data_IF_597471288823
#
_entry.id   IF_597471288823
#
_cell.length_a   1.000
_cell.length_b   1.000
_cell.length_c   1.000
_cell.angle_alpha   90.00
_cell.angle_beta   90.00
_cell.angle_gamma   90.00
#
_symmetry.space_group_name_H-M   'P 1'
#
loop_
_entity.id
_entity.type
_entity.pdbx_description
1 polymer ?
#
# COMPACT_ATOMS: atom_id res chain seq x y z
N UNK A 1 1.95 -8.76 26.02
CA UNK A 1 2.20 -7.51 25.47
C UNK A 1 0.73 -7.26 24.39
N UNK A 2 0.39 -6.36 24.51
CA UNK A 2 -1.03 -5.53 23.98
C UNK A 2 -0.46 -5.59 22.04
N UNK A 3 -0.89 -5.93 21.06
CA UNK A 3 -0.18 -6.19 19.61
C UNK A 3 -1.58 -4.92 19.21
N UNK A 4 -0.51 -3.66 18.43
CA UNK A 4 -1.62 -3.38 18.09
C UNK A 4 -1.22 -2.98 16.66
N UNK A 5 -2.22 -2.68 15.52
CA UNK A 5 -1.77 -3.12 13.79
C UNK A 5 -2.70 -1.89 13.83
N UNK A 6 -2.28 -1.10 12.15
CA UNK A 6 -3.34 -0.71 11.60
C UNK A 6 -3.12 -0.87 9.78
N UNK A 7 -4.09 -1.48 9.22
CA UNK A 7 -4.11 -1.61 7.82
C UNK A 7 -3.15 -3.01 7.62
N UNK A 8 -2.06 -2.45 6.40
CA UNK A 8 -1.23 -3.86 6.05
C UNK A 8 -0.40 -4.70 7.49
N UNK A 9 -0.36 -3.46 8.46
CA UNK A 9 0.49 -4.57 9.52
C UNK A 9 -0.47 -5.06 10.02
N UNK A 10 -1.71 -5.32 10.17
CA UNK A 10 -2.63 -6.45 10.75
C UNK A 10 -2.64 -7.38 10.55
N UNK A 11 -2.53 -7.76 8.80
CA UNK A 11 -1.32 -8.92 8.64
C UNK A 11 -0.07 -9.34 9.49
N UNK A 12 0.41 -8.61 9.45
CA UNK A 12 1.78 -8.92 10.50
C UNK A 12 1.39 -9.34 11.47
N UNK A 13 0.37 -8.62 12.38
CA UNK A 13 0.21 -8.70 13.70
C UNK A 13 -0.62 -10.17 13.65
N UNK A 14 -1.75 -10.41 12.53
CA UNK A 14 -2.22 -11.66 12.37
C UNK A 14 -1.54 -13.41 12.41
N UNK A 15 -0.36 -13.14 12.08
CA UNK A 15 0.61 -13.98 11.85
C UNK A 15 1.45 -14.22 13.23
N UNK A 16 1.42 -13.41 14.10
CA UNK A 16 2.35 -13.01 14.94
C UNK A 16 1.19 -13.62 16.60
N UNK A 17 0.08 -13.38 16.40
CA UNK A 17 -1.59 -14.17 16.91
C UNK A 17 -0.81 -15.55 16.55
N UNK A 18 -0.99 -16.14 15.73
CA UNK A 18 -1.03 -17.70 15.49
C UNK A 18 0.33 -17.93 15.68
N UNK A 19 1.12 -17.71 15.33
CA UNK A 19 3.02 -17.91 15.58
C UNK A 19 3.12 -17.55 17.02
N UNK A 20 3.17 -16.85 17.88
CA UNK A 20 3.69 -16.37 19.07
C UNK A 20 2.56 -16.15 19.66
N UNK A 21 1.22 -16.37 20.29
CA UNK A 21 -0.04 -16.21 20.96
C UNK A 21 0.59 -15.85 21.96
N UNK A 22 1.34 -16.84 23.01
CA UNK A 22 1.63 -16.89 24.31
C UNK A 22 2.83 -15.44 24.44
N UNK A 23 3.13 -14.23 23.40
CA UNK A 23 3.97 -12.91 23.50
C UNK A 23 2.30 -12.03 24.06
N UNK A 24 1.32 -12.40 23.73
CA UNK A 24 0.34 -11.28 23.43
C UNK A 24 -0.95 -11.16 24.41
N UNK A 25 -1.53 -10.72 25.25
CA UNK A 25 -2.47 -10.92 26.17
C UNK A 25 -3.59 -9.99 25.67
N UNK A 26 -3.19 -8.98 24.62
CA UNK A 26 -4.62 -8.77 23.41
C UNK A 26 -4.42 -8.25 22.36
N UNK A 27 -5.41 -8.11 21.29
CA UNK A 27 -5.14 -7.56 20.02
C UNK A 27 -5.96 -6.45 19.82
N UNK A 28 -5.39 -5.31 19.06
CA UNK A 28 -5.92 -4.05 18.63
C UNK A 28 -5.77 -4.06 17.01
N UNK A 29 -6.88 -4.22 16.33
CA UNK A 29 -6.76 -4.23 14.81
C UNK A 29 -7.23 -2.62 14.12
N UNK A 30 -7.41 -1.80 13.68
CA UNK A 30 -7.57 -0.75 13.07
C UNK A 30 -7.86 -0.43 11.70
N UNK A 31 -8.80 0.12 11.05
CA UNK A 31 -8.49 -0.10 9.67
C UNK A 31 -9.09 -1.72 8.85
N UNK A 32 -8.39 -2.67 8.88
CA UNK A 32 -8.21 -4.28 8.50
C UNK A 32 -8.69 -5.04 10.21
N UNK A 33 -9.12 -5.91 9.62
CA UNK A 33 -9.61 -6.72 10.91
C UNK A 33 -8.49 -7.70 11.12
N UNK A 34 -8.69 -9.21 11.82
CA UNK A 34 -7.88 -10.29 12.33
C UNK A 34 -8.13 -10.83 10.27
N UNK A 35 -6.61 -11.64 9.82
CA UNK A 35 -6.65 -11.80 8.15
C UNK A 35 -5.74 -13.44 8.97
N UNK A 36 -6.32 -14.15 8.78
CA UNK A 36 -6.35 -16.02 8.91
C UNK A 36 -4.73 -15.69 7.99
N UNK A 37 -3.20 -16.28 8.50
CA UNK A 37 -2.08 -17.12 7.55
C UNK A 37 -2.85 -17.67 6.44
N UNK A 38 -1.52 -17.29 5.24
CA UNK A 38 -2.63 -18.11 4.47
C UNK A 38 -3.26 -17.23 3.08
N UNK A 39 -3.51 -15.90 3.24
CA UNK A 39 -4.57 -15.52 2.49
C UNK A 39 -4.08 -13.71 1.91
N UNK A 40 -2.59 -14.50 1.55
CA UNK A 40 -1.90 -13.04 1.26
C UNK A 40 -2.44 -12.51 -0.21
N UNK A 41 -2.33 -11.17 -0.44
CA UNK A 41 -2.70 -10.13 -1.27
C UNK A 41 -1.66 -10.15 -2.49
N UNK A 42 -1.52 -11.53 -3.29
CA UNK A 42 -0.80 -12.17 -4.30
C UNK A 42 -0.84 -11.25 -5.66
N UNK A 43 -0.36 -11.25 -6.81
CA UNK A 43 -0.90 -10.45 -8.00
C UNK A 43 -2.05 -11.02 -8.35
N UNK A 44 -2.38 -12.31 -8.34
CA UNK A 44 -3.90 -12.98 -8.86
C UNK A 44 -4.84 -12.46 -7.73
N UNK A 45 -4.59 -12.80 -6.78
CA UNK A 45 -5.78 -11.90 -5.27
C UNK A 45 -6.03 -10.71 -5.67
N UNK A 46 -4.82 -9.75 -6.05
CA UNK A 46 -5.19 -8.13 -6.51
C UNK A 46 -5.88 -8.04 -7.74
N UNK A 47 -5.81 -8.80 -8.74
CA UNK A 47 -6.67 -9.37 -10.21
C UNK A 47 -7.73 -9.61 -9.74
N UNK A 48 -7.78 -10.64 -9.26
CA UNK A 48 -9.58 -10.96 -9.13
C UNK A 48 -10.15 -10.16 -8.57
N UNK A 49 -9.95 -9.04 -7.37
CA UNK A 49 -10.16 -8.13 -6.45
C UNK A 49 -10.80 -6.73 -7.99
N UNK A 50 -9.60 -6.10 -8.52
CA UNK A 50 -10.03 -5.21 -9.16
C UNK A 50 -11.26 -5.67 -9.97
N UNK A 51 -11.37 -6.81 -11.06
CA UNK A 51 -12.19 -7.32 -11.36
C UNK A 51 -13.62 -7.20 -11.27
N UNK A 52 -13.34 -7.79 -9.75
CA UNK A 52 -14.65 -8.03 -9.27
C UNK A 52 -15.68 -7.15 -8.78
N UNK A 53 -14.37 -5.83 -8.35
CA UNK A 53 -15.01 -4.08 -8.46
C UNK A 53 -15.30 -3.65 -9.53
N UNK A 54 -14.64 -3.91 -10.82
CA UNK A 54 -14.99 -3.43 -11.79
C UNK A 54 -16.06 -3.97 -12.20
N UNK A 55 -16.50 -5.38 -12.41
CA UNK A 55 -17.90 -5.96 -12.81
C UNK A 55 -19.34 -5.21 -11.79
N UNK A 56 -18.81 -4.88 -10.74
CA UNK A 56 -19.94 -4.48 -9.89
C UNK A 56 -19.93 -3.23 -9.76
N UNK A 57 -19.09 -1.93 -9.61
CA UNK A 57 -19.29 -0.54 -9.25
C UNK A 57 -18.62 0.36 -10.63
N UNK A 58 -18.08 -0.35 -11.62
CA UNK A 58 -17.32 0.25 -12.96
C UNK A 58 -15.90 0.86 -12.79
N UNK A 59 -14.87 0.54 -11.58
CA UNK A 59 -13.80 0.75 -11.67
C UNK A 59 -12.66 -0.14 -10.94
N UNK A 60 -11.70 0.12 -11.10
CA UNK A 60 -11.07 -0.91 -10.24
C UNK A 60 -10.32 -0.37 -8.99
N UNK A 61 -9.56 -0.34 -8.14
CA UNK A 61 -9.02 -0.48 -6.87
C UNK A 61 -7.92 -0.14 -6.30
N UNK A 62 -7.14 -1.16 -6.46
CA UNK A 62 -5.79 -1.54 -6.45
C UNK A 62 -4.91 -1.18 -7.61
N UNK A 63 -4.73 -0.66 -8.48
CA UNK A 63 -4.16 -0.84 -9.75
C UNK A 63 -2.67 -0.22 -8.83
N UNK A 64 -2.73 0.53 -8.34
CA UNK A 64 -1.34 1.23 -7.97
C UNK A 64 -0.72 -0.18 -7.70
N UNK A 65 -0.91 -1.04 -6.49
CA UNK A 65 -0.26 -2.26 -6.09
C UNK A 65 0.66 -3.32 -7.27
N UNK A 66 -0.27 -3.13 -8.05
CA UNK A 66 0.29 -3.83 -9.35
C UNK A 66 1.68 -2.91 -9.99
N UNK A 67 1.82 -1.93 -9.91
CA UNK A 67 3.43 -1.41 -10.08
C UNK A 67 4.39 -1.33 -8.66
N UNK A 68 3.99 -2.18 -7.81
CA UNK A 68 4.92 -2.35 -6.71
C UNK A 68 5.74 -3.09 -7.00
N UNK A 69 5.42 -4.48 -8.40
CA UNK A 69 6.15 -5.45 -8.34
C UNK A 69 7.37 -5.77 -9.66
N UNK A 70 7.70 -4.07 -9.94
CA UNK A 70 8.15 -3.56 -11.43
C UNK A 70 9.63 -3.01 -10.50
N UNK A 71 10.35 -3.44 -11.30
CA UNK A 71 12.26 -2.95 -10.39
C UNK A 71 12.33 -1.87 -10.12
N UNK A 72 11.70 -1.00 -11.50
CA UNK A 72 11.93 0.27 -11.76
C UNK A 72 10.72 1.10 -10.42
N UNK A 73 9.93 0.44 -10.11
CA UNK A 73 9.09 1.47 -9.48
C UNK A 73 9.56 2.20 -8.04
N UNK A 74 10.88 1.92 -7.04
CA UNK A 74 11.40 2.63 -6.12
C UNK A 74 11.69 4.02 -6.83
N UNK A 75 12.86 3.73 -7.84
CA UNK A 75 13.20 5.18 -8.44
C UNK A 75 12.24 6.22 -9.05
N UNK A 76 11.27 5.66 -9.76
CA UNK A 76 10.06 6.05 -10.65
C UNK A 76 9.54 6.60 -9.61
N UNK A 77 9.11 6.32 -8.49
CA UNK A 77 8.71 6.96 -7.35
C UNK A 77 9.17 8.04 -6.58
N UNK A 78 11.00 7.91 -6.36
CA UNK A 78 11.98 8.73 -5.72
C UNK A 78 11.73 10.18 -7.04
N UNK A 79 11.75 9.98 -8.22
CA UNK A 79 11.85 10.78 -9.07
C UNK A 79 10.63 11.52 -8.79
N UNK A 80 9.36 11.21 -8.82
CA UNK A 80 8.31 12.02 -8.63
C UNK A 80 7.16 12.11 -7.57
N UNK A 81 8.46 12.40 -6.46
CA UNK A 81 8.16 12.33 -5.22
C UNK A 81 6.69 13.54 -4.95
N UNK A 82 6.70 14.59 -5.61
CA UNK A 82 5.40 15.57 -5.44
C UNK A 82 4.35 14.82 -5.91
N UNK A 83 4.28 14.18 -7.29
CA UNK A 83 3.62 13.74 -7.23
C UNK A 83 2.73 12.65 -6.71
N UNK A 84 3.76 11.90 -5.97
CA UNK A 84 3.13 10.88 -5.23
C UNK A 84 2.60 11.48 -4.15
N UNK A 85 3.13 12.22 -3.66
CA UNK A 85 2.20 13.14 -2.40
C UNK A 85 1.14 13.76 -2.51
N UNK A 86 0.72 14.94 -3.82
CA UNK A 86 -0.82 15.17 -4.19
C UNK A 86 -1.45 14.21 -4.90
N UNK A 87 -1.01 13.04 -5.53
CA UNK A 87 -2.05 11.87 -5.46
C UNK A 87 -2.63 11.26 -4.13
N UNK A 88 -1.39 10.75 -3.13
CA UNK A 88 -2.25 9.92 -1.87
C UNK A 88 -2.91 10.97 -1.01
N UNK A 89 -2.46 12.28 -1.49
CA UNK A 89 -3.47 13.07 -0.30
C UNK A 89 -4.49 13.64 -1.22
N UNK A 90 -5.25 13.58 -2.36
CA UNK A 90 -6.02 13.90 -2.89
C UNK A 90 -7.71 13.28 -2.59
N UNK A 91 -8.32 14.10 -2.56
CA UNK A 91 -9.66 14.12 -1.94
C UNK A 91 -10.59 13.77 -2.91
N UNK A 92 -9.96 14.18 -4.46
CA UNK A 92 -10.62 13.70 -5.21
C UNK A 92 -10.85 12.47 -5.76
N UNK A 93 -12.42 11.77 -5.84
CA UNK A 93 -12.59 10.54 -5.87
C UNK A 93 -11.92 9.70 -7.57
N UNK A 94 -12.16 10.71 -8.22
CA UNK A 94 -12.18 10.64 -9.96
C UNK A 94 -10.38 10.72 -10.09
N UNK A 95 -9.68 11.51 -9.80
CA UNK A 95 -8.22 11.42 -9.65
C UNK A 95 -8.28 9.96 -8.78
N UNK A 96 -8.42 9.63 -7.80
CA UNK A 96 -8.41 8.06 -7.18
C UNK A 96 -8.28 7.22 -7.94
N UNK A 97 -10.17 7.19 -8.91
CA UNK A 97 -10.08 5.45 -8.77
C UNK A 97 -9.29 5.69 -10.65
N UNK A 98 -9.35 6.83 -11.30
CA UNK A 98 -7.98 6.92 -12.17
C UNK A 98 -6.94 6.82 -12.07
N UNK A 99 -6.09 6.86 -11.55
CA UNK A 99 -4.51 6.92 -10.89
C UNK A 99 -4.02 5.84 -9.92
N UNK A 100 -5.10 6.28 -8.69
CA UNK A 100 -4.20 4.87 -7.89
C UNK A 100 -5.24 3.41 -8.57
N UNK A 101 -6.55 3.45 -8.32
CA UNK A 101 -7.46 2.20 -8.72
C UNK A 101 -6.75 1.76 -10.39
N UNK A 102 -6.54 2.30 -11.32
CA UNK A 102 -6.70 1.55 -12.41
C UNK A 102 -5.12 1.26 -12.96
N UNK A 103 -5.88 -0.21 -13.42
CA UNK A 103 -4.03 -0.34 -14.08
C UNK A 103 -3.23 0.28 -15.14
N UNK A 104 -1.86 0.94 -14.33
CA UNK A 104 -1.16 1.46 -15.17
C UNK A 104 -1.68 2.67 -14.44
N UNK A 105 -2.44 3.56 -14.26
CA UNK A 105 -3.10 4.48 -13.85
C UNK A 105 -1.47 5.31 -13.03
N UNK A 106 -1.03 4.67 -11.90
CA UNK A 106 -0.20 5.50 -11.35
C UNK A 106 1.29 5.56 -11.75
N UNK A 107 1.62 4.97 -12.41
CA UNK A 107 3.11 5.03 -13.65
C UNK A 107 2.55 6.11 -14.57
N UNK A 108 0.83 6.40 -15.50
CA UNK A 108 0.79 7.56 -15.97
C UNK A 108 0.78 9.07 -15.51
N UNK A 109 0.19 8.39 -14.15
CA UNK A 109 0.45 10.11 -13.08
C UNK A 109 1.77 10.75 -12.78
N UNK A 110 2.35 9.99 -12.38
CA UNK A 110 4.09 10.10 -12.41
C UNK A 110 4.85 9.97 -13.70
N UNK A 111 4.71 9.68 -14.70
CA UNK A 111 5.41 9.71 -15.89
C UNK A 111 5.18 10.97 -16.48
N UNK A 112 3.80 11.46 -16.31
CA UNK A 112 3.14 12.59 -17.09
C UNK A 112 3.71 14.17 -16.19
N UNK A 113 3.96 13.62 -14.81
CA UNK A 113 4.22 14.13 -13.79
C UNK A 113 3.23 15.36 -13.60
N UNK A 114 2.19 14.56 -12.84
CA UNK A 114 0.95 15.23 -12.89
C UNK A 114 1.09 15.74 -11.21
N UNK A 115 0.12 16.64 -10.64
CA UNK A 115 0.14 16.94 -9.69
C UNK A 115 -1.38 17.62 -9.16
N UNK A 116 -1.86 17.63 -8.13
CA UNK A 116 -2.98 18.53 -7.74
C UNK A 116 -3.04 18.77 -6.40
N UNK A 117 -3.94 19.99 -6.03
CA UNK A 117 -3.72 20.74 -4.66
C UNK A 117 -3.98 19.58 -3.67
N UNK A 118 -3.23 19.97 -3.24
CA UNK A 118 -2.66 19.23 -1.25
C UNK A 118 -3.85 19.58 -0.49
N UNK A 119 -4.53 19.18 0.20
CA UNK A 119 -5.87 19.53 1.47
C UNK A 119 -5.40 20.16 2.09
N UNK A 120 -6.23 21.90 2.34
CA UNK A 120 -6.25 22.44 3.19
C UNK A 120 -5.31 22.48 4.74
N UNK A 121 -5.35 21.08 5.36
CA UNK A 121 -5.52 20.40 6.66
C UNK A 121 -3.69 19.79 6.88
N UNK A 122 -2.93 20.14 5.74
CA UNK A 122 -1.55 19.72 4.79
C UNK A 122 -1.08 20.89 5.45
N UNK A 123 -0.09 21.01 6.45
CA UNK A 123 0.64 22.54 6.52
C UNK A 123 2.10 22.52 5.78
N UNK A 124 2.63 23.64 5.58
CA UNK A 124 3.87 23.30 4.59
C UNK A 124 4.79 22.87 5.64
N UNK A 125 5.05 22.72 7.27
CA UNK A 125 5.41 21.57 7.62
C UNK A 125 5.40 20.30 7.61
N UNK A 126 4.15 19.86 7.60
CA UNK A 126 3.58 18.06 6.98
C UNK A 126 4.33 18.13 5.74
N UNK A 127 4.40 19.18 4.74
CA UNK A 127 4.57 18.48 3.37
C UNK A 127 6.38 18.35 3.65
N UNK A 128 7.07 18.97 4.66
CA UNK A 128 8.93 18.85 4.63
C UNK A 128 8.86 17.72 5.66
N UNK A 129 8.00 17.59 6.13
CA UNK A 129 7.72 16.32 6.79
C UNK A 129 8.05 15.02 6.25
N UNK A 130 7.01 14.88 5.00
CA UNK A 130 7.15 14.20 4.03
C UNK A 130 7.72 14.03 3.26
N UNK A 131 8.47 14.90 2.49
CA UNK A 131 9.80 15.26 1.58
C UNK A 131 11.25 14.67 2.76
N UNK A 132 11.07 14.40 3.41
CA UNK A 132 11.95 14.11 4.20
C UNK A 132 11.92 12.41 4.80
N UNK A 133 10.92 12.35 5.11
CA UNK A 133 10.29 10.87 5.62
C UNK A 133 10.85 10.19 3.84
N UNK A 134 10.53 10.25 3.06
CA UNK A 134 10.70 9.96 1.91
C UNK A 134 11.70 10.23 1.21
N UNK A 135 12.96 10.96 1.82
CA UNK A 135 14.10 11.63 0.97
C UNK A 135 15.01 10.33 0.31
N UNK A 136 15.89 10.34 -0.63
CA UNK A 136 16.73 9.30 -1.12
C UNK A 136 17.62 8.96 0.34
N UNK A 137 18.04 10.08 1.07
CA UNK A 137 18.90 10.14 2.58
C UNK A 137 18.15 8.91 3.41
N UNK A 138 16.86 8.52 3.53
CA UNK A 138 15.98 8.03 3.97
C UNK A 138 15.54 6.77 3.17
N UNK A 139 16.05 6.50 1.95
CA UNK A 139 16.11 5.39 1.44
C UNK A 139 14.89 5.04 0.24
N UNK A 140 14.35 6.93 0.29
CA UNK A 140 12.99 6.97 -0.79
C UNK A 140 11.81 5.62 -0.91
N UNK A 141 11.11 5.64 -1.54
CA UNK A 141 9.79 4.70 -1.49
C UNK A 141 10.49 3.19 -1.44
N UNK A 142 11.44 2.90 -1.66
CA UNK A 142 11.60 1.19 -1.95
C UNK A 142 11.62 0.82 -0.42
N UNK A 143 11.80 0.69 0.85
CA UNK A 143 11.25 0.27 1.74
C UNK A 143 9.61 0.14 1.67
N UNK A 144 9.38 1.19 1.44
CA UNK A 144 7.80 1.59 1.51
C UNK A 144 7.05 0.46 0.66
N UNK A 145 7.33 0.20 -0.27
CA UNK A 145 6.71 -0.57 -1.25
C UNK A 145 7.01 -1.94 -1.23
N UNK A 146 7.68 -2.40 -0.48
CA UNK A 146 7.86 -4.03 0.37
C UNK A 146 6.76 -4.40 0.64
N UNK A 147 5.65 -3.46 1.76
CA UNK A 147 4.74 -4.32 1.75
C UNK A 147 3.55 -4.40 1.47
N UNK A 148 3.47 -4.11 -0.41
CA UNK A 148 3.02 -4.60 -1.08
C UNK A 148 3.44 -5.61 -1.92
N UNK A 149 5.52 -5.70 -2.29
CA UNK A 149 5.57 -6.77 -2.64
C UNK A 149 5.92 -7.87 -1.92
N UNK A 150 5.94 -7.99 -0.78
CA UNK A 150 5.85 -9.08 0.09
C UNK A 150 4.88 -9.55 -0.27
N UNK A 151 3.60 -9.11 -0.12
CA UNK A 151 1.80 -10.02 -0.20
C UNK A 151 1.86 -9.86 -1.85
N UNK A 152 2.02 -9.53 -2.71
CA UNK A 152 2.15 -10.00 -4.41
C UNK A 152 2.78 -11.03 -4.58
N UNK A 153 4.18 -11.12 -4.14
CA UNK A 153 5.06 -12.31 -4.19
C UNK A 153 5.16 -13.23 -2.76
N UNK A 154 3.76 -13.41 -2.42
CA UNK A 154 3.47 -14.46 -1.04
C UNK A 154 5.04 -15.04 -0.86
N UNK A 155 5.36 -14.08 -0.17
CA UNK A 155 6.63 -14.59 0.52
C UNK A 155 6.67 -15.57 1.47
N UNK A 156 5.83 -15.47 2.40
CA UNK A 156 5.16 -16.17 3.85
C UNK A 156 4.27 -17.40 3.54
N UNK A 157 4.32 -17.73 2.06
CA UNK A 157 3.28 -18.95 1.74
C UNK A 157 4.10 -20.47 2.36
N UNK A 158 5.29 -20.54 2.09
CA UNK A 158 6.15 -21.56 3.16
C UNK A 158 6.02 -21.99 4.71
N UNK A 159 5.91 -20.71 5.33
CA UNK A 159 5.91 -20.77 6.40
C UNK A 159 4.48 -21.08 6.56
N UNK A 160 3.79 -20.16 6.11
CA UNK A 160 2.06 -20.28 6.32
C UNK A 160 1.29 -22.19 6.24
N UNK A 161 2.14 -22.77 5.18
CA UNK A 161 1.90 -24.45 4.72
C UNK A 161 2.08 -25.31 6.22
N UNK A 162 3.22 -24.76 6.87
CA UNK A 162 3.54 -25.52 8.28
C UNK A 162 2.81 -25.25 9.00
N UNK A 163 1.83 -24.44 9.42
CA UNK A 163 0.93 -24.37 10.20
C UNK A 163 -0.44 -24.94 10.39
#
# INVERSE_FOLDING_TARGET
MVGVAHDWGCFLLSRLANYHPERFSAYAYIDHGYMAPGRSLTTAAVQHINRSVEVKLGFSVLGYFLLCEDEGAPGLLDEHSESVESLYFSADEEITKKYKGALGGLRSWLTEGKTTELPAYLTSEDHKYYEHAFSKEKGGYGPAINWYMAGLRNINEEDERSM
#
